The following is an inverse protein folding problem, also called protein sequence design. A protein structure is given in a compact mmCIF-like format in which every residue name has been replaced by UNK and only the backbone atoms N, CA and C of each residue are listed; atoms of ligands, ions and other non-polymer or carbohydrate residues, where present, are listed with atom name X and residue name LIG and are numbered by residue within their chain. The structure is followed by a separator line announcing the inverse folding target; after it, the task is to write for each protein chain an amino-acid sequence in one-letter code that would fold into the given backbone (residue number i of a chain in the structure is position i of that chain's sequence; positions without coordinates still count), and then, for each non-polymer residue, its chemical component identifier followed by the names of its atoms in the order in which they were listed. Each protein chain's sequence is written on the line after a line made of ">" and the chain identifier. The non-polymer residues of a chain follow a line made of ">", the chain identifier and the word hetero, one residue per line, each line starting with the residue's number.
data_IF_935506299164
#
_entry.id   IF_935506299164
#
_cell.length_a   1.000
_cell.length_b   1.000
_cell.length_c   1.000
_cell.angle_alpha   90.00
_cell.angle_beta   90.00
_cell.angle_gamma   90.00
#
_symmetry.space_group_name_H-M   'P 1'
#
loop_
_entity.id
_entity.type
_entity.pdbx_description
1 polymer ?
#
# COMPACT_ATOMS: atom_id res chain seq x y z
N UNK A 1 3.36 -17.01 -3.10
CA UNK A 1 1.78 -17.31 -3.10
C UNK A 1 1.18 -16.06 -2.30
N UNK A 2 0.72 -14.99 -3.05
CA UNK A 2 0.54 -13.77 -1.96
C UNK A 2 -1.25 -13.92 -1.86
N UNK A 3 -1.18 -13.82 -0.37
CA UNK A 3 -2.88 -14.31 -0.22
C UNK A 3 -3.26 -12.59 0.06
N UNK A 4 -4.50 -12.78 -0.67
CA UNK A 4 -5.43 -11.41 -0.79
C UNK A 4 -5.83 -10.53 0.10
N UNK A 5 -5.74 -9.19 -0.07
CA UNK A 5 -6.63 -8.33 0.67
C UNK A 5 -7.68 -8.36 -0.07
N UNK A 6 -9.04 -8.90 -0.13
CA UNK A 6 -10.18 -8.54 -1.03
C UNK A 6 -11.20 -8.90 -0.28
N UNK A 7 -11.93 -8.02 -0.31
CA UNK A 7 -13.54 -7.57 -0.19
C UNK A 7 -13.90 -6.62 -0.24
N UNK A 8 -14.44 -5.56 -1.66
CA UNK A 8 -15.07 -4.57 -1.94
C UNK A 8 -14.30 -3.13 -2.00
N UNK A 9 -15.23 -2.34 -2.79
CA UNK A 9 -14.41 -0.89 -3.51
C UNK A 9 -14.70 0.14 -2.76
N UNK A 10 -13.24 0.56 -2.35
CA UNK A 10 -12.35 1.72 -2.51
C UNK A 10 -10.99 1.42 -2.95
N UNK A 11 -10.88 1.92 -4.33
CA UNK A 11 -9.84 1.83 -4.72
C UNK A 11 -8.68 2.22 -4.27
N UNK A 12 -8.72 3.10 -2.68
CA UNK A 12 -7.59 3.74 -1.94
C UNK A 12 -6.99 2.56 -0.82
N UNK A 13 -7.80 1.53 0.11
CA UNK A 13 -8.16 1.07 0.91
C UNK A 13 -7.03 -0.53 0.26
N UNK A 14 -7.60 -0.43 -1.23
CA UNK A 14 -6.44 -1.24 -2.22
C UNK A 14 -5.15 -1.64 -1.63
N UNK A 15 -5.18 0.19 -2.83
CA UNK A 15 -3.82 0.69 -2.19
C UNK A 15 -2.72 -0.05 -1.07
N UNK A 16 -3.62 0.74 0.00
CA UNK A 16 -2.98 0.91 1.37
C UNK A 16 -2.92 -0.40 2.13
N UNK A 17 -3.84 -1.14 1.48
CA UNK A 17 -3.60 -2.89 2.31
C UNK A 17 -2.55 -3.73 1.09
N UNK A 18 -2.24 -2.86 0.38
CA UNK A 18 -1.23 -3.94 -0.29
C UNK A 18 0.53 -3.33 0.31
N UNK A 19 0.33 -1.80 0.32
CA UNK A 19 1.43 -1.40 0.96
C UNK A 19 1.93 -1.41 2.11
N UNK A 20 0.66 -1.89 3.34
CA UNK A 20 0.65 -2.10 4.56
C UNK A 20 1.55 -3.03 5.07
N UNK A 21 1.17 -4.44 3.58
CA UNK A 21 1.51 -5.71 3.92
C UNK A 21 3.34 -5.61 3.28
N UNK A 22 3.29 -5.22 1.89
CA UNK A 22 4.90 -4.92 1.18
C UNK A 22 5.85 -4.37 2.44
N UNK A 23 5.98 -3.47 2.66
CA UNK A 23 6.59 -3.08 3.45
C UNK A 23 6.69 -3.51 5.12
N UNK A 24 7.67 -3.51 5.44
CA UNK A 24 8.13 -3.93 7.20
C UNK A 24 8.05 -2.53 7.93
N UNK A 25 7.01 -3.04 9.17
CA UNK A 25 6.57 -2.09 10.08
C UNK A 25 6.94 -2.97 11.66
N UNK A 26 8.52 -2.13 12.03
CA UNK A 26 8.49 -2.95 13.00
C UNK A 26 7.64 -2.46 14.78
N UNK A 27 8.16 -2.40 15.67
CA UNK A 27 7.31 -2.32 16.75
C UNK A 27 7.13 -1.24 17.03
N UNK A 28 8.57 -0.58 16.73
CA UNK A 28 8.53 1.18 17.13
C UNK A 28 7.85 1.97 15.97
N UNK A 29 6.97 1.25 14.85
CA UNK A 29 6.53 1.86 13.97
C UNK A 29 7.51 2.59 12.92
N UNK A 30 8.47 2.24 12.75
CA UNK A 30 9.09 2.60 12.06
C UNK A 30 9.25 1.82 10.38
N UNK A 31 8.99 2.19 9.46
CA UNK A 31 8.45 1.65 8.52
C UNK A 31 9.98 1.29 7.21
N UNK A 32 10.30 0.50 7.12
CA UNK A 32 11.21 -0.02 6.32
C UNK A 32 11.19 -0.39 4.72
N UNK A 33 11.66 0.15 3.74
CA UNK A 33 11.50 -0.52 2.47
C UNK A 33 11.79 -1.75 2.42
N UNK A 34 11.23 -2.57 1.45
CA UNK A 34 11.14 -3.83 1.15
C UNK A 34 11.68 -4.13 -0.28
N UNK A 35 11.32 -3.05 -0.92
CA UNK A 35 11.35 -2.93 -2.47
C UNK A 35 12.53 -1.70 -3.09
N UNK A 36 12.81 -1.55 -3.84
CA UNK A 36 14.07 -0.39 -4.60
C UNK A 36 12.92 0.26 -5.64
N UNK A 37 12.28 1.83 -5.40
CA UNK A 37 11.92 2.77 -5.60
C UNK A 37 12.45 3.09 -6.74
N UNK A 38 14.19 3.29 -6.59
CA UNK A 38 14.77 3.70 -8.01
C UNK A 38 14.97 2.94 -9.09
N UNK A 39 14.43 1.30 -9.01
CA UNK A 39 14.10 0.70 -10.22
C UNK A 39 13.07 0.99 -10.86
N UNK A 40 11.75 1.33 -10.34
CA UNK A 40 10.62 1.68 -10.93
C UNK A 40 9.83 0.07 -10.35
N UNK A 41 10.35 -0.34 -8.91
CA UNK A 41 9.54 -1.28 -8.59
C UNK A 41 7.92 -1.07 -8.41
N UNK A 42 7.32 -1.72 -8.69
CA UNK A 42 6.10 -1.00 -8.18
C UNK A 42 4.90 0.05 -9.10
N UNK A 43 5.59 0.75 -10.12
CA UNK A 43 5.50 2.08 -10.84
C UNK A 43 6.05 2.85 -10.00
N UNK A 44 6.98 3.20 -9.51
CA UNK A 44 7.77 3.94 -8.34
C UNK A 44 8.64 5.07 -9.51
N UNK A 45 8.19 6.32 -9.36
CA UNK A 45 9.35 7.22 -9.29
C UNK A 45 9.47 8.56 -8.52
N UNK A 46 10.94 9.43 -8.71
CA UNK A 46 10.51 10.08 -8.03
C UNK A 46 9.88 11.28 -7.95
N UNK A 47 9.31 11.78 -7.30
CA UNK A 47 8.22 13.29 -6.82
C UNK A 47 9.19 14.23 -6.20
N UNK A 48 9.17 15.32 -7.36
CA UNK A 48 9.86 16.62 -7.26
C UNK A 48 9.43 17.29 -6.55
N UNK A 49 7.86 17.32 -5.85
CA UNK A 49 6.86 18.23 -5.65
C UNK A 49 7.19 19.75 -5.96
N UNK A 50 7.31 19.42 -7.08
CA UNK A 50 7.24 21.20 -8.10
C UNK A 50 5.93 21.87 -8.36
N UNK A 51 5.06 21.62 -7.59
CA UNK A 51 3.65 22.17 -7.55
C UNK A 51 3.06 23.06 -6.01
N UNK A 52 4.36 22.36 -5.06
CA UNK A 52 4.31 22.66 -3.95
C UNK A 52 3.09 21.73 -3.13
N UNK A 53 2.86 20.92 -3.26
CA UNK A 53 1.56 20.01 -2.46
C UNK A 53 1.84 20.10 -1.15
N UNK A 54 3.46 19.37 -1.31
CA UNK A 54 4.16 18.77 0.22
C UNK A 54 4.95 19.69 0.73
N UNK A 55 5.71 19.36 1.97
CA UNK A 55 6.38 20.14 2.47
C UNK A 55 8.06 20.18 1.57
N UNK A 56 8.89 21.25 1.55
CA UNK A 56 9.98 21.18 0.84
C UNK A 56 10.84 20.00 2.05
N UNK A 57 11.85 18.97 1.25
CA UNK A 57 12.61 18.22 1.49
C UNK A 57 13.99 18.21 2.24
N UNK A 58 14.56 17.87 3.51
CA UNK A 58 15.57 18.34 3.88
C UNK A 58 16.40 17.07 3.25
N UNK A 59 18.23 18.13 3.47
CA UNK A 59 19.11 17.24 2.65
C UNK A 59 18.68 15.62 3.26
N UNK A 60 18.92 15.11 2.41
CA UNK A 60 19.23 13.43 2.08
C UNK A 60 17.75 12.84 2.50
N UNK A 61 16.38 13.08 1.83
CA UNK A 61 15.16 13.01 1.88
C UNK A 61 14.90 13.09 0.88
N UNK A 62 13.91 12.17 -0.07
CA UNK A 62 13.63 11.53 -1.48
C UNK A 62 12.09 11.85 -1.13
N UNK A 63 10.79 12.38 -2.26
CA UNK A 63 9.95 11.84 -2.30
C UNK A 63 9.88 10.97 -3.59
N UNK A 64 9.31 9.75 -3.68
CA UNK A 64 8.56 9.25 -4.58
C UNK A 64 7.21 8.95 -4.48
N UNK A 65 6.33 8.71 -6.10
CA UNK A 65 5.08 7.95 -6.19
C UNK A 65 5.06 6.64 -6.38
N UNK A 66 3.97 5.64 -5.82
CA UNK A 66 3.88 4.25 -6.32
C UNK A 66 2.49 4.40 -7.00
N UNK A 67 2.73 3.47 -7.81
CA UNK A 67 1.07 2.62 -8.32
C UNK A 67 0.79 3.41 -9.73
N UNK A 68 2.31 3.76 -10.68
CA UNK A 68 1.87 4.42 -11.67
C UNK A 68 1.89 3.01 -12.45
N UNK A 69 0.77 2.17 -12.85
CA UNK A 69 0.47 1.32 -13.63
C UNK A 69 0.72 1.51 -15.41
N UNK A 70 0.95 2.60 -16.05
CA UNK A 70 1.44 2.93 -17.22
C UNK A 70 2.69 2.97 -17.33
N UNK A 71 3.82 2.38 -16.55
CA UNK A 71 4.79 2.20 -17.24
C UNK A 71 5.64 0.29 -17.37
N UNK A 72 6.43 0.38 -18.10
CA UNK A 72 6.52 -1.42 -18.00
C UNK A 72 7.51 -1.32 -16.88
N UNK A 73 6.91 -2.30 -15.45
CA UNK A 73 7.20 -2.40 -14.46
C UNK A 73 7.00 -3.68 -14.15
N UNK A 74 8.46 -3.81 -13.43
CA UNK A 74 9.02 -5.44 -13.12
C UNK A 74 7.93 -6.20 -12.07
N UNK A 75 7.38 -5.10 -11.26
CA UNK A 75 6.80 -5.24 -10.63
C UNK A 75 5.26 -4.45 -10.47
N UNK A 76 4.14 -5.22 -10.09
CA UNK A 76 2.60 -4.49 -10.70
C UNK A 76 2.25 -4.19 -9.40
N UNK A 77 0.97 -3.01 -9.23
CA UNK A 77 0.29 -3.00 -8.39
C UNK A 77 -1.14 -3.50 -8.34
N UNK A 78 -1.97 -3.97 -7.48
CA UNK A 78 -3.11 -4.26 -8.11
C UNK A 78 -3.99 -3.55 -8.58
N UNK A 79 -4.48 -3.03 -9.36
CA UNK A 79 -5.39 -2.56 -10.00
C UNK A 79 -6.62 -2.72 -10.52
N UNK A 80 -8.05 -2.52 -10.98
CA UNK A 80 -9.04 -3.08 -11.26
C UNK A 80 -9.38 -1.82 -11.97
N UNK A 81 -8.53 -1.50 -13.23
CA UNK A 81 -8.83 -0.08 -14.06
C UNK A 81 -9.44 1.40 -13.81
N UNK A 82 -8.97 1.88 -12.62
CA UNK A 82 -9.25 3.14 -12.03
C UNK A 82 -7.78 3.71 -11.57
N UNK A 83 -6.67 3.54 -12.35
CA UNK A 83 -5.19 4.92 -11.99
C UNK A 83 -5.91 5.93 -11.41
N UNK A 84 -6.38 6.14 -10.38
CA UNK A 84 -6.70 7.43 -10.21
C UNK A 84 -5.76 7.38 -8.76
N UNK A 85 -5.41 6.60 -7.53
CA UNK A 85 -4.73 6.94 -6.27
C UNK A 85 -3.35 6.60 -6.47
N UNK A 86 -2.43 7.72 -5.98
CA UNK A 86 -0.99 7.25 -5.68
C UNK A 86 -0.97 7.47 -4.04
N UNK A 87 0.65 6.56 -4.04
CA UNK A 87 1.34 6.70 -3.17
C UNK A 87 2.10 7.88 -3.40
N UNK A 88 2.58 8.47 -2.28
CA UNK A 88 3.49 9.57 -2.49
C UNK A 88 4.01 8.68 -0.83
N UNK A 89 5.51 8.68 -1.15
CA UNK A 89 6.13 8.20 0.14
C UNK A 89 7.57 8.53 0.87
N UNK A 90 8.34 9.16 1.79
CA UNK A 90 9.10 10.17 2.16
C UNK A 90 9.90 8.92 2.31
N UNK A 91 11.39 9.02 1.52
CA UNK A 91 12.20 8.35 2.22
C UNK A 91 13.71 8.79 2.76
N UNK A 92 13.99 8.61 3.76
CA UNK A 92 15.62 9.10 3.80
C UNK A 92 16.23 8.19 3.96
N UNK A 93 17.36 8.54 2.81
CA UNK A 93 18.27 8.27 2.55
C UNK A 93 19.37 7.68 4.03
N UNK A 94 19.43 6.65 4.19
CA UNK A 94 20.98 6.60 5.36
C UNK A 94 22.02 6.41 4.47
N UNK A 95 23.06 6.53 4.67
CA UNK A 95 24.85 6.23 3.76
C UNK A 95 24.75 4.59 4.13
N UNK A 96 23.70 3.75 4.30
CA UNK A 96 24.22 2.48 4.46
C UNK A 96 23.43 1.13 4.06
N UNK A 97 23.02 1.80 2.75
CA UNK A 97 22.33 0.52 1.84
C UNK A 97 20.92 0.45 1.98
N UNK A 98 20.67 -0.25 1.12
CA UNK A 98 19.34 -0.48 0.66
C UNK A 98 18.34 -0.73 1.71
N UNK A 99 18.54 -1.75 3.18
CA UNK A 99 17.85 -2.33 4.43
C UNK A 99 17.85 -0.75 4.81
N UNK A 100 18.56 0.04 5.12
CA UNK A 100 18.48 1.34 5.93
C UNK A 100 17.45 2.18 5.64
N UNK A 101 16.84 2.54 4.33
CA UNK A 101 15.84 3.13 4.03
C UNK A 101 14.70 2.98 4.88
N UNK A 102 14.04 4.28 5.18
CA UNK A 102 13.27 4.25 6.02
C UNK A 102 12.35 5.29 5.80
N UNK A 103 10.80 4.77 5.30
CA UNK A 103 9.84 6.11 5.13
C UNK A 103 9.40 6.32 6.40
N UNK A 104 9.59 7.70 6.55
CA UNK A 104 8.75 8.60 7.81
C UNK A 104 7.84 8.98 7.41
N UNK A 105 6.92 9.58 6.09
CA UNK A 105 6.12 10.09 5.67
C UNK A 105 5.41 9.32 4.67
N UNK A 106 4.19 9.11 4.63
CA UNK A 106 3.33 8.48 3.53
C UNK A 106 1.91 8.94 3.53
N UNK A 107 1.81 9.38 1.90
CA UNK A 107 0.43 10.00 1.40
C UNK A 107 -0.28 9.19 0.79
N UNK A 108 -1.75 9.65 0.91
CA UNK A 108 -2.81 8.68 -0.43
C UNK A 108 -2.80 10.27 -1.04
N UNK A 109 -3.41 10.54 -2.70
CA UNK A 109 -3.70 11.40 -3.23
C UNK A 109 -4.44 10.80 -4.65
N UNK A 110 -4.60 11.70 -5.57
CA UNK A 110 -5.21 11.34 -6.60
C UNK A 110 -4.56 12.18 -7.55
N UNK A 111 -4.53 12.33 -8.66
CA UNK A 111 -4.88 12.78 -9.91
C UNK A 111 -6.07 13.82 -10.30
N UNK A 112 -5.81 15.37 -10.81
CA UNK A 112 -7.00 15.85 -11.01
C UNK A 112 -7.72 15.56 -11.72
N UNK A 113 -9.46 15.28 -12.34
CA UNK A 113 -10.09 15.18 -13.18
C UNK A 113 -9.52 15.42 -14.58
N UNK A 114 -9.79 14.28 -15.32
CA UNK A 114 -8.88 14.81 -16.84
C UNK A 114 -9.50 16.09 -17.61
N UNK A 115 -10.84 17.01 -16.82
CA UNK A 115 -10.99 18.10 -17.93
C UNK A 115 -10.13 19.39 -18.14
N UNK A 116 -8.76 19.50 -16.99
CA UNK A 116 -7.94 20.14 -16.96
C UNK A 116 -6.63 19.86 -17.53
N UNK A 117 -6.03 20.61 -18.34
CA UNK A 117 -5.31 20.36 -19.19
C UNK A 117 -3.57 20.45 -18.51
N UNK A 118 -3.94 20.66 -16.84
CA UNK A 118 -2.58 20.42 -15.66
C UNK A 118 -2.18 19.29 -15.96
N UNK A 119 -1.13 19.09 -16.33
CA UNK A 119 0.13 18.23 -16.45
C UNK A 119 0.13 17.60 -15.12
N UNK A 120 -0.47 16.60 -14.91
CA UNK A 120 0.11 15.24 -13.79
C UNK A 120 -0.21 15.72 -12.50
N UNK A 121 -0.78 16.74 -12.37
CA UNK A 121 -1.15 17.36 -10.84
C UNK A 121 -1.59 16.46 -9.98
N UNK A 122 -1.09 16.54 -8.68
CA UNK A 122 -2.17 16.07 -7.75
C UNK A 122 -3.12 16.73 -6.93
N UNK A 123 -3.86 16.28 -6.84
CA UNK A 123 -5.03 17.10 -5.84
C UNK A 123 -4.81 17.09 -4.76
N UNK A 124 -4.57 18.46 -4.10
CA UNK A 124 -4.75 18.83 -3.08
C UNK A 124 -5.54 18.59 -1.55
N UNK A 125 -6.73 19.13 -2.46
CA UNK A 125 -8.01 18.59 -1.82
C UNK A 125 -8.27 17.07 -1.17
N UNK A 126 -7.70 16.13 -1.65
CA UNK A 126 -7.43 14.58 -1.79
C UNK A 126 -6.24 14.05 -1.80
N UNK A 127 -5.67 14.96 -1.18
CA UNK A 127 -4.16 14.22 -0.29
C UNK A 127 -4.26 14.31 0.85
N UNK A 128 -3.83 13.20 1.58
CA UNK A 128 -4.05 12.95 3.11
C UNK A 128 -2.35 12.24 3.62
N UNK A 129 -2.21 12.73 4.81
CA UNK A 129 -0.88 11.80 5.41
C UNK A 129 -1.27 10.69 6.65
N UNK A 130 -1.18 9.45 5.70
CA UNK A 130 -1.31 8.34 6.06
C UNK A 130 -0.41 7.85 7.76
N UNK A 131 -0.88 7.43 8.72
CA UNK A 131 -0.12 7.23 9.62
C UNK A 131 0.16 5.68 9.67
N UNK A 132 1.21 5.52 10.25
CA UNK A 132 1.57 4.20 10.97
C UNK A 132 0.61 3.25 11.51
N UNK A 133 0.06 3.70 12.66
CA UNK A 133 -1.13 3.63 13.18
C UNK A 133 -2.37 2.80 11.97
N UNK A 134 -2.46 3.69 11.25
CA UNK A 134 -3.32 2.88 10.36
C UNK A 134 -3.42 2.27 9.11
N UNK A 135 -1.78 1.91 9.29
CA UNK A 135 -1.44 0.94 8.43
C UNK A 135 -1.22 -0.63 8.93
N UNK A 136 -0.77 -0.19 10.32
CA UNK A 136 -1.14 -1.50 11.37
C UNK A 136 -2.77 -1.75 11.29
N UNK A 137 -3.33 -1.35 11.33
CA UNK A 137 -4.98 -1.60 11.73
C UNK A 137 -5.69 -2.09 10.46
N UNK A 138 -4.92 -1.43 9.20
CA UNK A 138 -5.57 -2.19 8.03
C UNK A 138 -4.25 -3.51 7.70
N UNK A 139 -3.15 -3.89 7.95
CA UNK A 139 -2.85 -5.70 8.54
C UNK A 139 -3.37 -5.90 9.39
N UNK A 140 -3.43 -5.69 10.57
CA UNK A 140 -3.86 -6.56 11.65
C UNK A 140 -5.81 -6.92 11.27
N UNK A 141 -6.54 -6.04 10.22
CA UNK A 141 -7.73 -6.17 9.96
C UNK A 141 -7.88 -7.69 8.55
N UNK A 142 -6.92 -7.30 7.52
CA UNK A 142 -6.14 -8.07 6.35
C UNK A 142 -6.31 -9.65 7.25
N UNK A 143 -5.30 -9.51 8.09
CA UNK A 143 -4.85 -11.07 8.84
C UNK A 143 -5.95 -12.06 9.78
N UNK A 144 -6.91 -10.90 9.95
CA UNK A 144 -8.06 -11.40 10.92
C UNK A 144 -9.03 -12.25 9.72
N UNK A 145 -9.34 -11.64 9.08
CA UNK A 145 -9.74 -11.88 7.52
C UNK A 145 -9.75 -13.56 7.21
N UNK A 146 -8.26 -13.23 7.19
CA UNK A 146 -7.37 -14.79 6.81
C UNK A 146 -8.24 -15.75 7.56
N UNK A 147 -8.11 -15.04 8.70
CA UNK A 147 -8.21 -16.09 9.93
C UNK A 147 -9.24 -16.61 10.17
N UNK A 148 -10.40 -16.24 9.52
CA UNK A 148 -11.97 -16.80 9.48
C UNK A 148 -12.46 -16.97 8.32
N UNK A 149 -11.53 -16.85 6.81
CA UNK A 149 -11.90 -18.07 5.83
C UNK A 149 -11.23 -19.04 5.67
N UNK A 150 -10.42 -19.29 7.12
CA UNK A 150 -10.49 -21.17 7.30
C UNK A 150 -10.90 -21.64 8.32
N UNK A 151 -11.86 -21.53 8.95
CA UNK A 151 -12.73 -22.00 9.38
C UNK A 151 -13.63 -22.58 8.83
N UNK A 152 -14.00 -23.75 8.10
CA UNK A 152 -15.06 -24.34 7.96
C UNK A 152 -15.31 -25.28 9.27
N UNK A 153 -16.84 -25.62 9.51
CA UNK A 153 -17.04 -26.53 10.93
C UNK A 153 -16.93 -27.85 10.03
N UNK A 154 -16.38 -28.99 10.81
CA UNK A 154 -16.38 -29.84 10.77
C UNK A 154 -17.48 -30.67 10.42
N UNK A 155 -18.04 -30.68 9.54
CA UNK A 155 -19.04 -31.60 9.41
C UNK A 155 -19.40 -32.86 10.24
N UNK A 156 -20.27 -32.77 10.92
CA UNK A 156 -20.44 -34.25 12.37
C UNK A 156 -20.66 -35.22 11.37
N UNK A 157 -19.57 -36.37 12.05
CA UNK A 157 -20.25 -37.89 11.99
C UNK A 157 -21.23 -38.09 12.61
N UNK A 158 -22.04 -38.50 12.24
CA UNK A 158 -23.40 -39.37 12.88
C UNK A 158 -22.94 -40.57 13.25
N UNK A 159 -22.89 -40.84 14.59
CA UNK A 159 -23.09 -42.15 14.83
C UNK A 159 -24.43 -42.89 14.53
N UNK A 160 -24.20 -44.03 13.98
CA UNK A 160 -25.41 -44.77 13.45
C UNK A 160 -26.13 -45.68 15.31
N UNK A 161 -26.89 -45.36 15.91
CA UNK A 161 -26.85 -46.05 17.22
C UNK A 161 -27.78 -47.86 16.25
N UNK A 162 -27.35 -48.80 17.22
CA UNK A 162 -28.00 -49.92 17.07
C UNK A 162 -29.74 -49.92 17.24
N UNK A 163 -30.34 -50.50 15.98
CA UNK A 163 -31.79 -50.71 16.14
C UNK A 163 -31.40 -52.28 16.28
N UNK A 164 -32.23 -52.96 17.68
CA UNK A 164 -32.20 -54.06 17.36
C UNK A 164 -33.96 -54.39 16.60
N UNK A 165 -34.01 -55.36 16.05
CA UNK A 165 -35.13 -56.40 15.99
C UNK A 165 -34.51 -57.81 14.92
#
# INVERSE_FOLDING_TARGET
>A
MLKQCSVFPLTDEELLCWFANEVDIDRNGIIRLTFDPNNGDYGSHHYGNFEGLLDQLPRGYRYYTLGNINQQTSLQVPSQGRNKARLIIRIREQNAGRQSQIIDRVYITQHYQPFDYQRSEYDPDRTYQITTGLLRQIRGRANNLQSWGNRQPATGRNEKTRSRH
#
